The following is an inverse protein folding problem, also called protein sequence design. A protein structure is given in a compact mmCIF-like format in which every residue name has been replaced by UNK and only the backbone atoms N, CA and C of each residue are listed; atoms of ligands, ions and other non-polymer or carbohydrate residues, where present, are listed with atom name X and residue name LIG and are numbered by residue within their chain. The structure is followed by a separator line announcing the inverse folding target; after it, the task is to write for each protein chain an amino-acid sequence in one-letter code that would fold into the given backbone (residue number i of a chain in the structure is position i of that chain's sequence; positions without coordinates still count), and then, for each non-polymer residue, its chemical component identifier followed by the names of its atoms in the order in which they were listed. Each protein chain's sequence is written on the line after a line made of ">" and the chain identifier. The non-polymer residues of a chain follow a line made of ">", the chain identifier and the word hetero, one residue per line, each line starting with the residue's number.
data_IF_534218554522
#
_entry.id   IF_534218554522
#
_cell.length_a   1.000
_cell.length_b   1.000
_cell.length_c   1.000
_cell.angle_alpha   90.00
_cell.angle_beta   90.00
_cell.angle_gamma   90.00
#
_symmetry.space_group_name_H-M   'P 1'
#
loop_
_entity.id
_entity.type
_entity.pdbx_description
1 polymer ?
#
# COMPACT_ATOMS: atom_id res chain seq x y z
N UNK A 1 -89.90 -13.46 -44.96
CA UNK A 1 -88.66 -12.54 -45.38
C UNK A 1 -87.92 -12.46 -43.67
N UNK A 2 -86.79 -13.17 -43.81
CA UNK A 2 -86.63 -13.17 -42.88
C UNK A 2 -84.86 -12.67 -43.35
N UNK A 3 -84.32 -11.28 -42.05
CA UNK A 3 -83.44 -10.71 -42.41
C UNK A 3 -82.58 -11.37 -41.35
N UNK A 4 -80.70 -11.78 -41.92
CA UNK A 4 -80.31 -12.45 -41.48
C UNK A 4 -79.23 -10.92 -41.09
N UNK A 5 -79.07 -10.56 -40.18
CA UNK A 5 -78.11 -10.01 -39.26
C UNK A 5 -76.44 -10.81 -39.30
N UNK A 6 -75.77 -10.17 -40.45
CA UNK A 6 -74.03 -10.70 -39.98
C UNK A 6 -73.59 -9.84 -39.10
N UNK A 7 -73.10 -10.24 -38.12
CA UNK A 7 -72.26 -9.83 -37.20
C UNK A 7 -70.50 -10.06 -37.47
N UNK A 8 -70.22 -8.57 -37.86
CA UNK A 8 -68.70 -8.88 -38.55
C UNK A 8 -67.85 -8.70 -36.83
N UNK A 9 -67.05 -9.93 -36.33
CA UNK A 9 -66.31 -9.80 -35.82
C UNK A 9 -64.90 -9.38 -35.87
N UNK A 10 -64.89 -8.30 -35.34
CA UNK A 10 -63.13 -7.72 -35.29
C UNK A 10 -62.28 -8.24 -34.87
N UNK A 11 -60.87 -8.77 -35.18
CA UNK A 11 -60.12 -9.91 -34.18
C UNK A 11 -59.11 -8.60 -34.07
N UNK A 12 -59.18 -7.87 -33.44
CA UNK A 12 -57.86 -6.92 -32.41
C UNK A 12 -56.81 -7.61 -32.25
N UNK A 13 -55.72 -7.74 -33.13
CA UNK A 13 -54.21 -8.45 -33.04
C UNK A 13 -53.70 -7.62 -32.13
N UNK A 14 -53.20 -7.78 -30.83
CA UNK A 14 -52.53 -7.25 -29.84
C UNK A 14 -51.27 -7.52 -29.80
N UNK A 15 -50.46 -7.29 -30.57
CA UNK A 15 -49.10 -7.39 -31.17
C UNK A 15 -48.40 -6.78 -28.92
N UNK A 16 -47.67 -8.13 -28.56
CA UNK A 16 -47.05 -7.72 -27.36
C UNK A 16 -45.36 -7.67 -27.44
N UNK A 17 -45.47 -6.41 -28.17
CA UNK A 17 -43.17 -6.05 -28.16
C UNK A 17 -43.08 -6.38 -26.54
N UNK A 18 -42.31 -7.49 -26.78
CA UNK A 18 -41.77 -8.68 -25.96
C UNK A 18 -40.20 -7.53 -25.92
N UNK A 19 -39.86 -6.91 -25.03
CA UNK A 19 -38.48 -6.02 -25.03
C UNK A 19 -37.85 -7.03 -24.02
N UNK A 20 -36.63 -7.62 -24.56
CA UNK A 20 -35.30 -8.37 -23.78
C UNK A 20 -34.60 -7.04 -23.73
N UNK A 21 -35.06 -6.94 -22.03
CA UNK A 21 -33.58 -6.02 -21.38
C UNK A 21 -32.62 -7.18 -21.45
N UNK A 22 -31.73 -6.98 -22.18
CA UNK A 22 -30.29 -7.88 -21.92
C UNK A 22 -29.58 -7.41 -20.74
N UNK A 23 -30.10 -8.19 -19.46
CA UNK A 23 -28.66 -7.74 -17.95
C UNK A 23 -27.37 -8.09 -19.04
N UNK A 24 -26.68 -6.90 -18.87
CA UNK A 24 -25.41 -7.02 -19.26
C UNK A 24 -24.78 -7.71 -17.79
N UNK A 25 -23.29 -8.36 -18.89
CA UNK A 25 -22.42 -9.94 -17.96
C UNK A 25 -22.44 -8.70 -16.60
N UNK A 26 -22.84 -9.48 -15.43
CA UNK A 26 -22.41 -8.97 -14.03
C UNK A 26 -21.24 -8.62 -14.00
N UNK A 27 -20.94 -7.46 -13.36
CA UNK A 27 -19.69 -7.23 -12.52
C UNK A 27 -18.91 -7.83 -11.82
N UNK A 28 -17.69 -8.34 -12.67
CA UNK A 28 -16.99 -9.42 -11.79
C UNK A 28 -16.16 -9.08 -10.82
N UNK A 29 -15.86 -9.15 -9.65
CA UNK A 29 -15.60 -8.94 -8.14
C UNK A 29 -14.53 -9.79 -8.02
N UNK A 30 -12.94 -8.92 -7.12
CA UNK A 30 -12.30 -9.43 -6.51
C UNK A 30 -12.08 -8.74 -5.39
N UNK A 31 -11.19 -9.43 -4.67
CA UNK A 31 -11.04 -8.98 -3.26
C UNK A 31 -9.14 -8.79 -3.22
N UNK A 32 -8.85 -7.58 -2.70
CA UNK A 32 -7.85 -7.03 -2.24
C UNK A 32 -7.08 -6.59 -1.16
N UNK A 33 -6.69 -7.57 -0.70
CA UNK A 33 -5.85 -7.23 0.89
C UNK A 33 -4.47 -6.40 0.98
N UNK A 34 -4.61 -5.24 1.73
CA UNK A 34 -3.14 -4.34 1.68
C UNK A 34 -3.35 -3.56 3.14
N UNK A 35 -2.42 -3.11 2.95
CA UNK A 35 -2.48 -2.65 4.58
C UNK A 35 -2.65 -0.80 4.99
N UNK A 36 -3.44 -0.59 5.99
CA UNK A 36 -4.34 0.61 5.97
C UNK A 36 -3.64 1.92 5.69
N UNK A 37 -1.79 2.12 5.77
CA UNK A 37 -1.35 3.12 5.26
C UNK A 37 -1.55 2.82 3.79
N UNK A 38 -1.12 2.18 2.97
CA UNK A 38 -1.67 1.85 1.85
C UNK A 38 -2.85 2.60 1.29
N UNK A 39 -4.07 2.10 1.88
CA UNK A 39 -5.39 2.61 1.42
C UNK A 39 -5.42 4.36 1.83
N UNK A 40 -5.13 4.40 3.28
CA UNK A 40 -5.26 6.13 3.52
C UNK A 40 -3.87 6.88 2.93
N UNK A 41 -3.39 6.62 2.13
CA UNK A 41 -2.47 7.31 0.81
C UNK A 41 -3.23 7.90 0.00
N UNK A 42 -4.05 7.28 -0.33
CA UNK A 42 -5.24 7.58 -1.20
C UNK A 42 -4.53 7.10 -2.63
N UNK A 43 -3.73 6.80 -2.76
CA UNK A 43 -3.50 5.75 -4.66
C UNK A 43 -4.37 5.38 -5.20
N UNK A 44 -4.76 4.11 -4.13
CA UNK A 44 -5.56 3.51 -4.36
C UNK A 44 -6.86 3.73 -4.91
N UNK A 45 -7.62 4.86 -4.81
CA UNK A 45 -8.50 5.91 -5.30
C UNK A 45 -8.42 6.56 -7.10
N UNK A 46 -6.70 6.54 -7.40
CA UNK A 46 -6.58 6.99 -8.39
C UNK A 46 -6.52 5.86 -9.34
N UNK A 47 -5.83 4.71 -8.90
CA UNK A 47 -5.26 3.87 -9.24
C UNK A 47 -6.15 2.09 -9.80
N UNK A 48 -6.89 2.32 -9.00
CA UNK A 48 -7.73 1.26 -9.38
C UNK A 48 -9.12 1.46 -10.62
N UNK A 49 -9.82 2.78 -10.27
CA UNK A 49 -10.69 3.23 -11.40
C UNK A 49 -10.48 2.80 -12.60
N UNK A 50 -9.26 3.29 -13.21
CA UNK A 50 -9.15 3.02 -14.63
C UNK A 50 -9.34 1.55 -14.86
N UNK A 51 -8.46 0.64 -14.63
CA UNK A 51 -8.41 -0.93 -14.09
C UNK A 51 -10.25 -1.69 -14.38
N UNK A 52 -11.09 -1.09 -13.34
CA UNK A 52 -12.55 -1.32 -13.10
C UNK A 52 -13.27 -1.07 -14.28
N UNK A 53 -12.80 0.46 -14.91
CA UNK A 53 -13.77 0.62 -15.79
C UNK A 53 -13.16 -0.02 -17.52
N UNK A 54 -11.86 -0.57 -17.36
CA UNK A 54 -11.35 -1.35 -18.54
C UNK A 54 -11.86 -2.38 -19.23
N UNK A 55 -11.89 -3.32 -17.85
CA UNK A 55 -12.36 -5.03 -17.61
C UNK A 55 -13.73 -5.01 -16.93
N UNK A 56 -14.39 -3.73 -16.92
CA UNK A 56 -15.75 -3.93 -16.15
C UNK A 56 -15.60 -5.44 -14.58
N UNK A 57 -14.48 -4.71 -13.99
CA UNK A 57 -14.43 -5.56 -12.72
C UNK A 57 -14.41 -4.78 -11.54
N UNK A 58 -14.97 -5.11 -10.22
CA UNK A 58 -15.02 -4.21 -9.13
C UNK A 58 -13.46 -4.60 -7.76
N UNK A 59 -13.22 -4.04 -7.63
CA UNK A 59 -11.67 -4.35 -7.05
C UNK A 59 -12.04 -4.01 -5.30
N UNK A 60 -12.44 -5.04 -4.82
CA UNK A 60 -13.07 -4.54 -3.08
C UNK A 60 -11.73 -4.73 -2.25
N UNK A 61 -11.23 -3.88 -1.73
CA UNK A 61 -10.15 -3.38 -0.91
C UNK A 61 -10.38 -3.48 0.61
N UNK A 62 -9.36 -4.41 1.05
CA UNK A 62 -9.51 -5.04 2.45
C UNK A 62 -8.54 -4.17 3.25
N UNK A 63 -8.37 -3.45 3.84
CA UNK A 63 -7.11 -2.43 4.66
C UNK A 63 -7.09 -3.25 5.70
N UNK A 64 -5.74 -3.54 6.04
CA UNK A 64 -5.81 -4.11 7.71
C UNK A 64 -4.22 -4.22 7.87
N UNK A 65 -3.59 -4.59 8.91
CA UNK A 65 -1.94 -4.62 9.22
C UNK A 65 -1.53 -6.05 8.14
N UNK A 66 -0.12 -5.74 7.59
CA UNK A 66 0.38 -6.65 6.87
C UNK A 66 -0.14 -8.37 7.28
N UNK A 67 0.31 -8.50 8.47
CA UNK A 67 0.72 -10.22 8.66
C UNK A 67 -0.67 -10.48 8.36
N UNK A 68 -1.80 -9.56 8.85
CA UNK A 68 -3.45 -9.62 8.85
C UNK A 68 -3.99 -9.70 7.31
N UNK A 69 -3.12 -9.14 6.51
CA UNK A 69 -3.40 -8.88 4.79
C UNK A 69 -2.58 -10.44 4.42
N UNK A 70 -1.62 -10.70 4.71
CA UNK A 70 -1.04 -12.30 4.32
C UNK A 70 -1.87 -13.39 5.04
N UNK A 71 -2.28 -13.30 5.92
CA UNK A 71 -3.30 -14.30 6.29
C UNK A 71 -4.48 -14.69 5.95
N UNK A 72 -5.36 -13.65 5.02
CA UNK A 72 -6.40 -13.31 4.55
C UNK A 72 -6.01 -14.00 3.53
N UNK A 73 -4.83 -13.61 2.86
CA UNK A 73 -4.04 -14.69 1.35
C UNK A 73 -4.22 -16.09 1.75
N UNK A 74 -3.82 -16.26 3.19
CA UNK A 74 -3.07 -17.76 3.24
C UNK A 74 -4.56 -18.77 3.15
N UNK A 75 -5.60 -17.63 3.94
CA UNK A 75 -7.15 -18.45 4.14
C UNK A 75 -7.53 -18.80 3.11
N UNK A 76 -7.46 -17.74 1.47
CA UNK A 76 -7.98 -17.77 0.54
C UNK A 76 -9.55 -16.93 0.73
N UNK A 77 -9.10 -15.72 1.35
CA UNK A 77 -10.72 -15.26 1.68
C UNK A 77 -10.19 -13.65 0.68
N UNK A 78 -8.80 -13.64 0.05
CA UNK A 78 -9.02 -12.71 -1.03
C UNK A 78 -8.32 -13.08 -2.38
N UNK A 79 -8.31 -12.44 -3.08
CA UNK A 79 -7.83 -12.84 -4.51
C UNK A 79 -6.54 -12.72 -4.88
N UNK A 80 -5.86 -11.21 -4.07
CA UNK A 80 -4.51 -11.05 -4.65
C UNK A 80 -4.44 -10.18 -2.95
N UNK A 81 -3.11 -9.93 -2.69
CA UNK A 81 -2.55 -9.37 -1.69
C UNK A 81 -1.29 -8.15 -2.22
N UNK A 82 -1.43 -6.91 -1.74
CA UNK A 82 -0.75 -5.67 -1.92
C UNK A 82 -0.32 -4.81 -0.71
N UNK A 83 1.39 -5.44 -0.44
CA UNK A 83 1.95 -5.19 1.23
C UNK A 83 3.46 -5.19 0.64
N UNK A 84 3.95 -4.34 1.72
CA UNK A 84 5.21 -3.79 1.90
C UNK A 84 6.30 -4.60 3.10
N UNK A 85 6.29 -5.28 2.91
CA UNK A 85 6.85 -6.45 4.25
C UNK A 85 7.89 -7.32 3.04
N UNK A 86 9.26 -7.17 2.44
CA UNK A 86 9.75 -8.15 1.33
C UNK A 86 9.91 -9.44 2.25
N UNK A 87 10.47 -9.55 3.28
CA UNK A 87 10.92 -11.18 4.12
C UNK A 87 9.53 -12.20 3.96
N UNK A 88 8.11 -11.25 4.62
CA UNK A 88 7.02 -11.99 4.59
C UNK A 88 6.16 -12.52 3.57
N UNK A 89 6.50 -11.31 2.45
CA UNK A 89 5.56 -11.56 1.08
C UNK A 89 6.63 -13.09 0.52
N UNK A 90 8.16 -13.00 0.58
CA UNK A 90 9.03 -14.13 -0.08
C UNK A 90 8.67 -15.28 1.19
N UNK A 91 8.13 -15.45 2.07
CA UNK A 91 8.12 -16.64 3.08
C UNK A 91 6.45 -17.11 2.66
N UNK A 92 5.63 -16.38 2.31
CA UNK A 92 4.35 -16.31 1.85
C UNK A 92 3.94 -17.24 0.29
N UNK A 93 5.42 -17.02 -0.07
CA UNK A 93 5.76 -17.28 -1.77
C UNK A 93 5.83 -18.39 -1.36
N UNK A 94 6.95 -18.86 -0.73
CA UNK A 94 7.82 -20.21 -0.32
C UNK A 94 7.11 -21.25 0.04
N UNK A 95 6.00 -20.28 1.26
CA UNK A 95 5.24 -21.55 1.83
C UNK A 95 4.09 -22.03 0.64
N UNK A 96 3.67 -21.41 -0.53
CA UNK A 96 3.35 -21.76 -1.87
C UNK A 96 1.39 -21.02 -1.50
N UNK A 97 1.09 -20.54 -0.56
CA UNK A 97 0.28 -19.65 -0.25
C UNK A 97 -0.27 -18.29 -1.75
N UNK A 98 1.03 -17.95 -1.99
CA UNK A 98 0.95 -16.83 -2.94
C UNK A 98 2.25 -16.84 -4.08
N UNK A 99 1.52 -16.72 -5.09
CA UNK A 99 2.52 -17.16 -6.77
C UNK A 99 2.52 -15.28 -7.60
N UNK A 100 3.58 -15.34 -8.75
CA UNK A 100 3.33 -14.57 -9.62
C UNK A 100 3.57 -12.94 -8.48
N UNK A 101 4.59 -12.85 -7.11
CA UNK A 101 4.98 -11.67 -7.27
C UNK A 101 5.93 -10.80 -7.85
N UNK A 102 5.46 -9.64 -7.63
CA UNK A 102 5.80 -8.58 -8.60
C UNK A 102 6.10 -7.51 -7.39
N UNK A 103 7.50 -6.63 -7.73
CA UNK A 103 7.54 -5.45 -7.36
C UNK A 103 6.89 -3.94 -8.06
N UNK A 104 5.75 -3.48 -7.22
CA UNK A 104 4.90 -2.36 -7.71
C UNK A 104 5.63 -1.12 -7.96
N UNK A 105 5.93 -0.73 -6.75
CA UNK A 105 6.46 0.81 -5.99
C UNK A 105 7.07 0.91 -4.87
N UNK A 106 7.85 1.45 -4.52
CA UNK A 106 8.69 2.00 -3.20
C UNK A 106 7.88 3.54 -2.65
N UNK A 107 7.69 3.32 -1.63
CA UNK A 107 7.52 5.07 -0.80
C UNK A 107 9.41 4.72 0.17
N UNK A 108 9.24 5.73 1.11
CA UNK A 108 10.96 5.73 1.86
C UNK A 108 10.44 6.18 3.53
N UNK A 109 11.16 5.64 4.26
CA UNK A 109 11.51 6.48 5.11
C UNK A 109 12.76 7.42 5.41
N UNK A 110 12.07 8.32 6.49
CA UNK A 110 13.05 9.75 6.43
C UNK A 110 13.61 9.21 8.04
N UNK A 111 14.84 10.14 8.17
CA UNK A 111 15.17 10.54 10.00
C UNK A 111 15.23 12.05 9.88
N UNK A 112 14.08 12.08 10.83
CA UNK A 112 14.09 13.96 10.82
C UNK A 112 14.28 14.00 12.20
N UNK A 113 15.13 15.50 12.46
CA UNK A 113 15.28 16.32 13.38
C UNK A 113 15.35 17.08 13.74
N UNK A 114 15.85 18.19 15.15
CA UNK A 114 16.03 19.57 15.27
C UNK A 114 16.88 19.96 14.06
N UNK A 115 16.64 21.49 13.35
CA UNK A 115 16.91 21.84 12.59
C UNK A 115 18.71 22.32 12.31
N UNK A 116 18.75 22.70 14.43
CA UNK A 116 20.37 22.75 14.37
C UNK A 116 20.83 21.36 14.02
N UNK A 117 20.49 20.62 14.09
CA UNK A 117 21.26 19.04 14.25
C UNK A 117 22.77 18.81 15.25
N UNK A 118 22.08 18.26 16.48
CA UNK A 118 23.58 18.61 16.82
C UNK A 118 23.98 17.26 17.03
N UNK A 119 23.55 16.20 16.23
CA UNK A 119 24.67 14.96 15.92
C UNK A 119 25.06 15.22 14.52
N UNK A 120 24.64 16.14 14.32
CA UNK A 120 25.64 16.13 12.49
C UNK A 120 25.31 14.92 11.88
N UNK A 121 24.24 14.47 11.29
CA UNK A 121 23.94 13.86 10.29
C UNK A 121 23.29 14.03 9.23
N UNK A 122 23.10 14.97 8.75
CA UNK A 122 22.52 16.01 7.86
C UNK A 122 23.09 15.41 6.74
N UNK A 123 22.28 14.67 5.69
CA UNK A 123 23.13 13.91 4.42
C UNK A 123 24.21 13.05 4.54
N UNK A 124 24.19 12.32 5.74
CA UNK A 124 24.33 10.76 5.77
C UNK A 124 23.45 9.59 4.92
N UNK A 125 24.62 8.38 5.36
CA UNK A 125 23.78 7.74 4.82
C UNK A 125 22.82 7.27 6.71
N UNK A 126 21.69 6.46 6.51
CA UNK A 126 21.10 6.22 7.70
C UNK A 126 21.70 5.28 8.71
N UNK A 127 22.81 4.53 8.51
CA UNK A 127 23.59 3.95 9.95
C UNK A 127 24.49 4.51 10.33
N UNK A 128 25.28 5.76 9.39
CA UNK A 128 26.26 6.87 9.77
C UNK A 128 25.37 7.63 11.03
N UNK A 129 24.11 8.13 10.78
CA UNK A 129 22.91 8.65 10.95
C UNK A 129 23.20 8.27 12.63
N UNK A 130 22.46 7.14 12.64
CA UNK A 130 22.50 6.38 14.04
C UNK A 130 23.30 6.31 14.92
N UNK A 131 24.56 5.88 14.18
CA UNK A 131 25.52 6.07 15.33
C UNK A 131 26.01 6.93 15.62
N UNK A 132 26.14 8.29 15.17
CA UNK A 132 25.94 8.99 15.91
C UNK A 132 25.33 9.93 16.47
N UNK A 133 24.27 9.59 16.24
CA UNK A 133 22.84 9.76 17.27
C UNK A 133 22.95 9.01 18.65
N UNK A 134 23.96 7.76 18.74
CA UNK A 134 24.26 7.56 19.43
C UNK A 134 25.41 7.56 20.41
N UNK A 135 26.97 7.88 19.38
CA UNK A 135 27.47 8.40 19.98
C UNK A 135 27.84 9.53 20.98
N UNK A 136 26.47 10.44 20.57
CA UNK A 136 26.29 12.01 20.83
C UNK A 136 25.19 12.14 22.23
N UNK A 137 24.33 10.29 22.10
CA UNK A 137 23.18 10.36 23.17
C UNK A 137 22.52 11.69 22.91
N UNK A 138 22.33 11.56 21.69
CA UNK A 138 21.56 12.85 21.27
C UNK A 138 20.14 11.97 21.03
N UNK A 139 18.86 12.41 21.37
CA UNK A 139 17.60 12.08 22.11
C UNK A 139 17.27 11.32 20.59
N UNK A 140 16.60 9.88 20.59
CA UNK A 140 15.96 9.17 19.46
C UNK A 140 14.44 8.93 20.05
N UNK A 141 13.54 9.19 19.60
CA UNK A 141 11.99 8.57 19.54
C UNK A 141 11.95 7.86 18.80
N UNK A 142 11.63 6.30 19.29
CA UNK A 142 11.44 5.04 18.88
C UNK A 142 9.88 4.72 18.45
N UNK A 143 9.06 4.40 17.74
CA UNK A 143 8.09 4.01 17.96
C UNK A 143 7.91 2.85 18.85
N UNK A 144 7.98 1.56 19.04
CA UNK A 144 8.36 0.63 20.24
C UNK A 144 7.20 0.41 20.18
N UNK A 145 6.57 -0.20 19.28
CA UNK A 145 5.26 -1.01 18.91
C UNK A 145 5.14 -2.15 17.82
N UNK A 146 5.89 -2.53 17.47
CA UNK A 146 6.67 -3.29 16.81
C UNK A 146 5.48 -3.26 15.20
N UNK A 147 5.36 -1.93 14.82
CA UNK A 147 5.00 -1.69 13.80
C UNK A 147 6.17 -1.97 12.17
N UNK A 148 5.90 -1.62 11.08
CA UNK A 148 6.41 -1.88 10.11
C UNK A 148 7.99 -0.82 10.12
N UNK A 149 7.28 0.43 10.66
CA UNK A 149 8.04 1.44 11.35
C UNK A 149 9.05 1.16 11.97
N UNK A 150 8.91 0.21 13.25
CA UNK A 150 9.75 0.03 14.21
C UNK A 150 10.91 -1.46 13.74
N UNK A 151 10.05 -2.32 13.13
CA UNK A 151 10.69 -3.36 12.54
C UNK A 151 11.88 -2.53 11.40
N UNK A 152 11.47 -1.90 10.87
CA UNK A 152 12.89 -0.79 9.73
C UNK A 152 13.65 -0.68 10.69
N UNK A 153 13.17 0.32 11.79
CA UNK A 153 14.39 0.92 12.80
C UNK A 153 15.21 0.74 13.45
N UNK A 154 14.40 -1.19 14.21
CA UNK A 154 15.32 -1.68 14.69
C UNK A 154 16.05 -2.66 13.64
N UNK A 155 16.35 -2.55 12.23
CA UNK A 155 17.05 -3.13 11.39
C UNK A 155 18.14 -2.10 11.03
N UNK A 156 18.24 -1.05 11.25
CA UNK A 156 18.67 0.19 10.75
C UNK A 156 19.54 -0.15 12.25
N UNK A 157 19.22 -0.32 13.27
CA UNK A 157 20.30 0.08 14.64
C UNK A 157 21.03 -1.29 14.69
N UNK A 158 20.49 -2.30 14.08
CA UNK A 158 21.24 -3.66 13.52
C UNK A 158 22.58 -3.54 12.86
N UNK A 159 21.98 -3.15 11.56
CA UNK A 159 23.61 -2.84 10.23
C UNK A 159 24.13 -1.68 11.34
N UNK A 160 23.86 -0.48 11.67
CA UNK A 160 25.04 0.14 12.94
C UNK A 160 25.18 -0.05 13.84
N UNK A 161 24.99 -1.88 14.05
CA UNK A 161 25.73 -2.83 15.19
C UNK A 161 25.67 -2.11 16.71
N UNK A 162 24.12 -1.75 16.96
CA UNK A 162 23.90 -0.80 18.14
C UNK A 162 22.97 -2.01 18.25
N UNK A 163 22.97 -1.62 19.84
CA UNK A 163 21.56 -1.86 20.88
C UNK A 163 21.22 -0.79 21.27
N UNK A 164 20.37 0.25 20.87
CA UNK A 164 19.62 1.03 21.45
C UNK A 164 19.23 1.03 23.00
N UNK A 165 19.68 1.73 23.73
CA UNK A 165 19.22 1.88 25.60
C UNK A 165 19.55 3.00 26.15
N UNK A 166 19.09 3.46 27.28
CA UNK A 166 19.77 4.66 27.87
C UNK A 166 18.48 5.79 28.15
N UNK A 167 18.65 6.96 28.83
CA UNK A 167 17.07 7.82 28.58
C UNK A 167 17.27 8.18 27.44
N UNK A 168 18.17 8.33 26.54
CA UNK A 168 18.38 8.98 25.02
C UNK A 168 17.55 8.38 24.01
N UNK A 169 17.04 7.46 24.25
CA UNK A 169 15.93 6.49 23.49
C UNK A 169 15.05 6.14 24.46
N UNK A 170 13.99 6.63 23.24
CA UNK A 170 12.55 7.17 24.57
C UNK A 170 11.65 5.74 23.32
N UNK A 171 11.17 4.97 23.75
CA UNK A 171 10.06 4.77 23.40
C UNK A 171 8.65 4.89 23.53
N UNK A 172 7.78 5.50 22.27
CA UNK A 172 6.87 6.11 22.19
C UNK A 172 5.93 5.10 22.78
N UNK A 173 5.37 3.57 22.17
CA UNK A 173 4.57 3.26 22.40
C UNK A 173 3.47 3.37 21.60
N UNK A 174 3.27 4.57 20.62
CA UNK A 174 2.40 4.57 20.07
C UNK A 174 2.09 5.02 18.50
N UNK A 175 1.66 5.65 17.78
CA UNK A 175 1.13 5.60 16.47
C UNK A 175 2.34 6.59 15.81
N UNK A 176 2.51 6.61 14.46
CA UNK A 176 3.40 7.30 13.67
C UNK A 176 3.31 8.59 13.79
N UNK A 177 2.03 9.33 13.90
CA UNK A 177 1.71 10.56 14.08
C UNK A 177 2.02 11.45 15.26
N UNK A 178 1.90 10.40 16.36
CA UNK A 178 2.26 10.70 17.88
C UNK A 178 3.34 11.17 18.22
N UNK A 179 3.99 9.40 17.65
CA UNK A 179 5.80 9.86 18.10
C UNK A 179 6.24 10.53 17.58
N UNK A 180 5.56 11.16 16.36
CA UNK A 180 6.45 12.56 15.79
C UNK A 180 6.32 13.89 16.33
N UNK A 181 5.01 13.93 17.19
CA UNK A 181 4.88 14.93 17.73
C UNK A 181 5.75 14.81 19.18
N UNK A 182 5.92 13.67 19.75
CA UNK A 182 6.98 13.68 20.92
C UNK A 182 8.39 13.95 20.65
N UNK A 183 8.52 13.49 19.19
CA UNK A 183 10.05 14.02 18.89
C UNK A 183 9.82 15.53 18.91
N UNK A 184 9.29 16.07 18.08
CA UNK A 184 9.25 17.31 18.37
C UNK A 184 8.63 18.24 19.21
N UNK A 185 8.41 17.70 20.26
CA UNK A 185 7.86 18.45 21.58
C UNK A 185 9.96 18.31 22.20
N UNK A 186 10.78 17.21 22.02
CA UNK A 186 11.68 16.78 22.51
C UNK A 186 12.74 17.24 21.99
N UNK A 187 12.90 17.86 20.73
CA UNK A 187 13.62 18.73 19.79
C UNK A 187 14.51 17.38 19.92
N UNK A 188 13.83 15.95 19.48
CA UNK A 188 14.68 15.03 19.09
C UNK A 188 14.64 14.03 17.40
N UNK A 189 15.78 13.02 17.44
CA UNK A 189 15.59 12.32 16.51
C UNK A 189 14.22 11.23 16.17
N UNK A 190 13.57 11.12 15.08
CA UNK A 190 12.92 9.97 15.01
C UNK A 190 13.07 9.25 13.26
N UNK A 191 12.47 8.19 13.10
CA UNK A 191 12.53 7.65 12.26
C UNK A 191 11.09 7.73 11.51
N UNK A 192 10.40 7.93 10.34
CA UNK A 192 9.25 8.30 9.83
C UNK A 192 9.21 7.89 8.65
N UNK A 193 7.97 7.26 8.29
CA UNK A 193 7.46 7.27 6.90
C UNK A 193 7.62 8.57 6.62
N UNK A 194 8.09 8.88 5.09
CA UNK A 194 7.53 10.11 4.37
C UNK A 194 6.03 10.40 3.91
N UNK A 195 5.10 9.67 4.04
CA UNK A 195 3.73 9.98 3.68
C UNK A 195 3.79 10.60 5.49
N UNK A 196 3.93 10.04 6.64
CA UNK A 196 3.42 10.79 7.86
C UNK A 196 3.80 11.72 7.76
N UNK A 197 5.16 12.19 7.72
CA UNK A 197 5.88 13.31 7.66
C UNK A 197 5.37 14.44 6.78
N UNK A 198 4.69 14.23 5.67
CA UNK A 198 4.59 15.23 4.75
C UNK A 198 3.22 15.97 5.46
N UNK A 199 2.02 14.52 5.65
CA UNK A 199 1.09 14.78 6.48
C UNK A 199 1.08 15.89 7.75
N UNK A 200 1.85 15.61 8.36
CA UNK A 200 2.07 16.66 9.57
C UNK A 200 3.71 17.51 9.71
N UNK A 201 3.80 18.01 8.23
CA UNK A 201 5.31 19.16 8.19
C UNK A 201 5.24 20.39 8.87
N UNK A 202 3.52 20.97 8.87
CA UNK A 202 3.26 21.63 8.85
C UNK A 202 3.07 22.38 10.45
N UNK A 203 3.07 20.88 11.03
CA UNK A 203 2.50 20.71 12.42
C UNK A 203 3.73 20.94 13.48
N UNK A 204 4.79 20.76 12.53
CA UNK A 204 6.39 20.23 13.57
C UNK A 204 7.38 21.06 13.27
N UNK A 205 8.18 21.24 13.72
CA UNK A 205 9.38 21.74 13.62
C UNK A 205 10.70 21.35 12.97
N UNK A 206 10.50 20.07 13.12
CA UNK A 206 11.72 19.08 12.48
C UNK A 206 11.68 19.08 11.11
N UNK A 207 13.00 18.89 10.91
CA UNK A 207 13.59 18.73 8.78
C UNK A 207 13.36 17.42 8.91
N UNK A 208 13.69 17.13 7.75
CA UNK A 208 14.54 15.78 7.20
C UNK A 208 15.68 16.24 7.41
N UNK A 209 16.72 15.20 7.83
CA UNK A 209 17.98 15.58 7.86
C UNK A 209 18.59 13.85 7.26
N UNK A 210 17.89 13.04 6.90
CA UNK A 210 18.69 12.02 6.76
C UNK A 210 17.64 11.50 5.19
N UNK A 211 18.27 11.04 4.58
CA UNK A 211 17.01 10.82 2.44
C UNK A 211 17.45 10.09 1.66
N UNK A 212 16.93 9.38 0.95
CA UNK A 212 17.77 8.84 -0.46
C UNK A 212 18.63 7.50 -0.15
N UNK A 213 18.85 7.11 0.86
CA UNK A 213 19.33 5.82 0.81
C UNK A 213 18.70 4.50 0.81
N UNK A 214 19.00 3.53 0.24
CA UNK A 214 18.10 2.27 -0.25
C UNK A 214 17.83 1.61 0.87
N UNK A 215 18.54 1.91 2.29
CA UNK A 215 18.40 0.68 3.09
C UNK A 215 17.00 1.76 3.78
N UNK A 216 16.29 3.30 3.41
CA UNK A 216 15.08 3.38 4.08
C UNK A 216 14.05 3.20 3.12
N UNK A 217 14.36 2.52 1.97
CA UNK A 217 13.39 2.14 1.04
C UNK A 217 12.18 1.37 1.65
N UNK A 218 11.32 1.48 1.38
CA UNK A 218 9.93 0.26 1.81
C UNK A 218 9.07 0.00 0.80
N UNK A 219 10.04 -1.04 -0.31
CA UNK A 219 9.27 -1.64 -1.40
C UNK A 219 7.74 -2.87 -0.72
N UNK A 220 7.04 -2.26 -1.97
CA UNK A 220 5.50 -3.04 -2.13
C UNK A 220 5.81 -3.86 -2.94
N UNK A 221 5.23 -5.41 -2.69
CA UNK A 221 4.69 -6.30 -3.68
C UNK A 221 3.21 -6.71 -3.49
N UNK A 222 2.76 -6.84 -4.82
CA UNK A 222 1.55 -7.70 -5.02
C UNK A 222 1.81 -9.15 -5.66
N UNK A 223 0.92 -10.13 -4.78
CA UNK A 223 0.65 -11.08 -4.94
C UNK A 223 -0.38 -11.81 -5.14
N UNK A 224 -0.36 -12.38 -6.32
CA UNK A 224 -2.08 -13.29 -6.54
C UNK A 224 -1.65 -14.29 -5.42
N UNK A 225 -3.03 -14.97 -4.84
CA UNK A 225 -3.41 -16.16 -4.03
C UNK A 225 -3.01 -17.18 -4.99
N UNK A 226 -2.83 -18.18 -4.30
CA UNK A 226 -2.42 -19.64 -5.47
C UNK A 226 -3.81 -20.27 -5.48
N UNK A 227 -4.14 -20.34 -6.69
CA UNK A 227 -5.32 -21.17 -7.55
C UNK A 227 -5.40 -22.22 -6.89
N UNK A 228 -4.36 -22.96 -7.10
CA UNK A 228 -4.06 -24.35 -6.87
C UNK A 228 -4.36 -24.91 -5.21
N UNK A 229 -4.19 -24.05 -4.51
CA UNK A 229 -5.00 -24.29 -2.48
C UNK A 229 -5.85 -23.71 -2.64
N UNK A 230 -6.81 -22.42 -3.53
CA UNK A 230 -7.52 -21.54 -3.40
C UNK A 230 -8.61 -21.84 -4.40
N UNK A 231 -8.86 -22.66 -5.11
CA UNK A 231 -9.75 -22.83 -6.47
C UNK A 231 -10.85 -21.97 -6.83
N UNK A 232 -11.62 -21.50 -5.79
CA UNK A 232 -12.74 -20.27 -5.56
C UNK A 232 -11.97 -19.12 -6.10
N UNK A 233 -10.83 -18.62 -5.63
CA UNK A 233 -10.44 -16.95 -5.93
C UNK A 233 -10.32 -16.99 -7.23
N UNK A 234 -10.36 -15.97 -8.00
CA UNK A 234 -10.47 -14.98 -8.73
C UNK A 234 -8.78 -14.71 -9.39
N UNK A 235 -8.39 -15.67 -9.83
CA UNK A 235 -7.00 -15.94 -10.30
C UNK A 235 -6.54 -14.81 -11.53
N UNK A 236 -7.66 -14.97 -12.51
CA UNK A 236 -7.27 -14.31 -13.72
C UNK A 236 -7.49 -13.27 -13.55
N UNK A 237 -8.20 -12.71 -13.05
CA UNK A 237 -8.60 -11.56 -12.55
C UNK A 237 -7.37 -10.37 -11.45
N UNK A 238 -6.79 -11.16 -10.63
CA UNK A 238 -5.93 -11.05 -9.97
C UNK A 238 -5.01 -10.84 -10.59
N UNK A 239 -4.59 -11.74 -11.60
CA UNK A 239 -2.85 -11.35 -12.26
C UNK A 239 -3.36 -10.58 -13.68
N UNK A 240 -4.90 -9.96 -13.67
CA UNK A 240 -5.30 -8.87 -14.96
C UNK A 240 -4.61 -7.98 -14.23
N UNK A 241 -4.93 -7.46 -13.11
CA UNK A 241 -4.71 -6.50 -11.80
C UNK A 241 -3.28 -6.27 -11.24
N UNK A 242 -2.22 -7.15 -11.35
CA UNK A 242 -0.86 -7.20 -11.45
C UNK A 242 -0.35 -6.92 -12.71
N UNK A 243 -0.82 -7.25 -13.84
CA UNK A 243 -0.62 -6.74 -14.85
C UNK A 243 -0.66 -4.96 -15.26
N UNK A 244 -2.09 -4.79 -14.19
CA UNK A 244 -2.29 -3.54 -14.55
C UNK A 244 -1.46 -2.76 -13.12
N UNK A 245 -1.45 -2.87 -12.76
CA UNK A 245 -0.56 -1.40 -11.36
C UNK A 245 0.88 -2.08 -12.40
N UNK A 246 1.50 -2.83 -12.77
CA UNK A 246 3.08 -3.05 -13.37
C UNK A 246 3.00 -2.95 -14.79
N UNK A 247 2.35 -2.16 -15.46
CA UNK A 247 2.20 -1.64 -17.00
C UNK A 247 2.32 -0.05 -17.07
N UNK A 248 2.93 0.37 -18.22
CA UNK A 248 3.46 1.86 -18.28
C UNK A 248 2.22 2.47 -17.45
N UNK A 249 1.20 2.76 -17.63
CA UNK A 249 0.22 3.19 -16.88
C UNK A 249 -0.25 3.14 -16.09
N UNK A 250 -0.28 1.91 -15.24
CA UNK A 250 -0.14 1.76 -13.72
C UNK A 250 0.94 2.66 -13.13
N UNK A 251 2.68 2.29 -13.61
CA UNK A 251 3.71 2.62 -13.30
C UNK A 251 3.37 4.20 -13.47
N UNK A 252 2.57 5.05 -14.35
CA UNK A 252 2.85 6.58 -14.48
C UNK A 252 1.72 7.29 -13.56
N UNK A 253 0.90 6.07 -13.19
CA UNK A 253 -0.13 7.03 -11.85
C UNK A 253 0.25 7.18 -10.90
N UNK A 254 1.64 5.73 -10.60
CA UNK A 254 2.14 5.93 -9.00
C UNK A 254 3.29 7.32 -9.33
N UNK A 255 4.02 6.97 -10.30
CA UNK A 255 4.87 8.30 -10.53
C UNK A 255 4.19 9.72 -10.50
N UNK A 256 3.00 10.15 -10.67
CA UNK A 256 2.19 11.21 -10.97
C UNK A 256 1.45 11.43 -9.69
N UNK A 257 1.38 10.56 -8.71
CA UNK A 257 0.69 10.50 -7.55
C UNK A 257 1.55 11.77 -6.54
N UNK A 258 0.66 12.39 -6.20
CA UNK A 258 1.00 13.53 -5.09
C UNK A 258 0.34 13.51 -3.89
N UNK A 259 0.72 13.57 -2.89
CA UNK A 259 -0.04 13.69 -1.60
C UNK A 259 0.45 15.41 -1.18
N UNK A 260 -0.27 16.36 -0.87
CA UNK A 260 0.02 17.26 -0.59
C UNK A 260 1.36 18.14 -1.49
N UNK A 261 0.88 17.66 -2.73
CA UNK A 261 1.53 18.61 -3.79
C UNK A 261 3.27 17.75 -3.99
N UNK A 262 3.54 17.06 -3.22
CA UNK A 262 4.37 16.86 -3.58
C UNK A 262 4.36 14.51 -3.45
N UNK A 263 5.28 14.05 -4.25
CA UNK A 263 5.46 12.32 -4.74
C UNK A 263 5.77 11.61 -3.38
N UNK A 264 4.65 11.00 -3.40
CA UNK A 264 4.88 9.66 -2.17
C UNK A 264 5.36 8.56 -2.32
N UNK A 265 5.24 7.67 -3.67
CA UNK A 265 5.96 6.54 -4.45
C UNK A 265 6.31 6.44 -5.48
N UNK A 266 7.30 5.76 -5.77
CA UNK A 266 8.31 6.25 -6.94
C UNK A 266 7.71 4.47 -7.41
N UNK A 267 8.06 4.51 -9.11
CA UNK A 267 7.67 3.65 -9.96
C UNK A 267 8.49 1.86 -9.93
N UNK A 268 8.62 0.75 -9.85
CA UNK A 268 9.28 0.06 -9.37
C UNK A 268 9.19 -1.27 -9.87
N UNK A 269 8.48 -1.53 -11.54
CA UNK A 269 7.86 -2.42 -11.96
C UNK A 269 8.59 -2.90 -12.20
N UNK A 270 9.64 -2.01 -12.99
CA UNK A 270 10.80 -2.18 -14.65
C UNK A 270 12.27 -2.51 -14.22
N UNK A 271 12.43 -2.02 -12.71
CA UNK A 271 13.72 -2.37 -12.32
C UNK A 271 13.93 -3.56 -12.66
N UNK A 272 14.52 -4.25 -13.47
CA UNK A 272 15.35 -5.36 -13.57
C UNK A 272 16.60 -5.51 -13.01
N UNK A 273 16.64 -6.07 -12.03
CA UNK A 273 17.77 -6.09 -10.73
C UNK A 273 18.91 -6.20 -11.90
N UNK A 274 20.06 -5.52 -11.50
CA UNK A 274 21.14 -6.10 -12.43
C UNK A 274 21.39 -7.23 -11.71
N UNK A 275 21.93 -8.11 -13.21
CA UNK A 275 22.32 -9.45 -13.17
C UNK A 275 23.72 -9.48 -12.42
#
# INVERSE_FOLDING_TARGET
>A
MKVIKTFRLKLALVLTVTVFVSAGPAEERIKMATTTSTDNSGLLDVLLPPFEQELNVRVDVIAVGTGKALKLGENGDVDVVLVHARQAEEEFVQNGFGVNRRDVMYNDFVIVGPEQDPADIRGRDPVTALLRIAERHADFVSRGDESGTHVKEKRLWELAEIAPRGEWYIESGQGMGATLQMANEKEAYCLVDRGTFIALEEKVDLVILCEGDEKLFNPYGIIAVNPYRHPHTNYVYAMALIGWVTSPEGQRIIGEFKKSGKILFYPNAHVSSPE
#
